data_IF_264680276275
#
_entry.id   IF_264680276275
#
_cell.length_a   1.000
_cell.length_b   1.000
_cell.length_c   1.000
_cell.angle_alpha   90.00
_cell.angle_beta   90.00
_cell.angle_gamma   90.00
#
_symmetry.space_group_name_H-M   'P 1'
#
loop_
_entity.id
_entity.type
_entity.pdbx_description
1 polymer ?
#
# COMPACT_ATOMS: atom_id res chain seq x y z
N UNK A 1 -12.85 -15.59 6.53
CA UNK A 1 -12.53 -14.54 6.66
C UNK A 1 -11.34 -13.66 5.41
N UNK A 2 -11.79 -12.74 4.46
CA UNK A 2 -11.15 -12.29 3.26
C UNK A 2 -9.59 -11.49 3.78
N UNK A 3 -8.62 -11.22 2.53
CA UNK A 3 -7.15 -10.55 2.90
C UNK A 3 -7.75 -8.99 3.46
N UNK A 4 -8.45 -8.52 2.64
CA UNK A 4 -9.44 -7.13 3.06
C UNK A 4 -9.86 -6.91 3.87
N UNK A 5 -10.58 -7.72 4.25
CA UNK A 5 -11.50 -7.72 5.66
C UNK A 5 -10.62 -7.88 7.04
N UNK A 6 -9.60 -8.65 6.85
CA UNK A 6 -8.23 -8.73 8.12
C UNK A 6 -7.42 -7.86 7.73
N UNK A 7 -7.42 -6.87 6.85
CA UNK A 7 -6.69 -5.75 7.26
C UNK A 7 -7.54 -4.51 6.78
N UNK A 8 -8.78 -4.96 6.57
CA UNK A 8 -9.98 -3.59 7.54
C UNK A 8 -9.74 -3.53 9.30
N UNK A 9 -10.18 -4.83 9.14
CA UNK A 9 -9.87 -5.10 11.00
C UNK A 9 -8.73 -4.93 11.93
N UNK A 10 -7.78 -5.43 11.20
CA UNK A 10 -6.45 -4.68 11.91
C UNK A 10 -6.60 -3.26 11.79
N UNK A 11 -6.91 -2.80 10.90
CA UNK A 11 -6.93 -0.72 11.41
C UNK A 11 -7.97 -0.82 12.19
N UNK A 12 -9.05 -1.08 12.14
CA UNK A 12 -9.84 -0.78 13.26
C UNK A 12 -9.52 -0.73 14.55
N UNK A 13 -8.83 -2.18 14.87
CA UNK A 13 -8.45 -2.95 16.07
C UNK A 13 -7.25 -2.16 16.17
N UNK A 14 -6.62 -1.30 15.40
CA UNK A 14 -4.85 -0.16 16.05
C UNK A 14 -5.73 0.74 16.21
N UNK A 15 -6.78 1.60 15.13
CA UNK A 15 -7.66 2.58 15.62
C UNK A 15 -8.53 2.76 17.46
N UNK A 16 -8.66 1.65 17.65
CA UNK A 16 -9.16 1.75 18.72
C UNK A 16 -7.92 2.11 20.08
N UNK A 17 -7.08 1.94 20.07
CA UNK A 17 -5.48 2.25 21.28
C UNK A 17 -5.64 3.72 20.90
N UNK A 18 -6.04 4.61 20.00
CA UNK A 18 -6.29 6.00 19.98
C UNK A 18 -4.91 6.80 19.59
N UNK A 19 -3.82 6.00 19.21
CA UNK A 19 -2.78 7.11 18.96
C UNK A 19 -2.43 7.02 17.56
N UNK A 20 -2.55 7.98 17.08
CA UNK A 20 -2.52 8.58 15.65
C UNK A 20 -1.04 8.38 14.75
N UNK A 21 -0.05 8.54 15.61
CA UNK A 21 1.24 8.90 15.15
C UNK A 21 1.92 7.59 14.80
N UNK A 22 1.40 6.22 15.97
CA UNK A 22 2.13 5.18 15.54
C UNK A 22 1.45 4.56 14.53
N UNK A 23 -0.37 4.80 14.36
CA UNK A 23 -0.66 3.56 13.72
C UNK A 23 -0.22 2.83 12.39
N UNK A 24 0.66 3.93 11.48
CA UNK A 24 0.82 3.41 10.31
C UNK A 24 2.12 2.78 10.44
N UNK A 25 2.90 2.91 11.59
CA UNK A 25 4.31 1.99 11.49
C UNK A 25 4.13 0.98 11.88
N UNK A 26 2.90 1.00 13.17
CA UNK A 26 2.57 -0.20 14.23
C UNK A 26 2.03 -1.52 12.88
N UNK A 27 1.09 -0.78 11.73
CA UNK A 27 0.24 -1.48 10.83
C UNK A 27 1.40 -2.11 10.03
N UNK A 28 2.34 -1.03 9.40
CA UNK A 28 3.78 -1.20 8.80
C UNK A 28 4.23 -2.15 9.30
N UNK A 29 4.77 -2.69 10.52
CA UNK A 29 5.35 -3.55 11.47
C UNK A 29 5.08 -5.06 11.30
N UNK A 30 3.37 -4.93 11.09
CA UNK A 30 2.49 -6.61 11.06
C UNK A 30 2.65 -6.59 9.85
N UNK A 31 2.34 -5.96 9.08
CA UNK A 31 2.11 -6.78 7.53
C UNK A 31 3.48 -7.02 6.70
N UNK A 32 4.40 -6.12 7.27
CA UNK A 32 5.57 -5.75 6.20
C UNK A 32 6.68 -7.08 7.19
N UNK A 33 6.88 -7.37 8.37
CA UNK A 33 7.02 -7.67 9.49
C UNK A 33 8.70 -6.98 9.65
N UNK A 34 9.37 -7.24 10.52
CA UNK A 34 10.83 -6.19 10.78
C UNK A 34 11.39 -5.72 9.53
N UNK A 35 10.18 -5.45 8.48
CA UNK A 35 10.87 -4.22 7.49
C UNK A 35 10.13 -3.42 7.72
N UNK A 36 8.69 -3.09 8.23
CA UNK A 36 7.84 -1.77 8.38
C UNK A 36 8.54 -0.74 9.14
N UNK A 37 8.02 0.67 9.40
CA UNK A 37 7.83 1.47 9.93
C UNK A 37 9.44 2.19 9.38
N UNK A 38 10.40 3.12 10.27
CA UNK A 38 11.55 3.79 9.27
C UNK A 38 12.33 3.17 8.70
N UNK A 39 12.15 1.66 8.61
CA UNK A 39 12.97 0.25 8.13
C UNK A 39 12.50 -0.09 6.44
N UNK A 40 11.18 0.36 6.24
CA UNK A 40 10.40 0.53 4.98
C UNK A 40 11.08 1.52 4.26
N UNK A 41 11.52 2.48 4.41
CA UNK A 41 11.65 3.66 3.84
C UNK A 41 13.10 3.12 2.58
N UNK A 42 14.18 2.45 3.51
CA UNK A 42 15.43 1.81 2.90
C UNK A 42 15.38 0.65 2.34
N UNK A 43 14.44 -0.04 2.69
CA UNK A 43 14.12 -1.58 1.72
C UNK A 43 12.90 -2.13 1.80
N UNK A 44 12.62 -1.86 0.50
CA UNK A 44 11.27 -2.44 -0.47
C UNK A 44 11.20 -3.72 0.78
N UNK A 45 9.45 -4.26 0.51
CA UNK A 45 9.52 -5.38 1.02
C UNK A 45 9.84 -6.73 0.31
N UNK A 46 10.76 -7.48 0.72
CA UNK A 46 11.34 -8.66 0.36
C UNK A 46 10.46 -9.76 0.47
N UNK A 47 9.99 -10.72 -0.54
CA UNK A 47 9.13 -11.76 -0.35
C UNK A 47 9.49 -12.65 0.83
N UNK A 48 10.01 -12.84 1.88
CA UNK A 48 10.22 -13.71 2.60
C UNK A 48 9.82 -14.01 4.22
N UNK A 49 8.90 -12.51 4.95
CA UNK A 49 8.57 -12.36 5.99
C UNK A 49 7.28 -11.56 5.85
N UNK A 50 6.11 -11.89 5.00
CA UNK A 50 4.89 -11.96 4.47
C UNK A 50 3.80 -12.78 5.46
N UNK A 51 2.88 -11.76 6.12
CA UNK A 51 1.61 -12.90 6.49
C UNK A 51 0.69 -13.74 5.12
N UNK A 52 0.57 -14.81 5.62
CA UNK A 52 0.56 -15.73 4.73
C UNK A 52 -1.51 -15.33 4.20
N UNK A 53 -1.08 -14.72 3.62
CA UNK A 53 -2.30 -13.82 2.57
C UNK A 53 -2.70 -14.29 1.33
N UNK A 54 -3.81 -14.54 1.12
CA UNK A 54 -4.56 -14.93 -0.01
C UNK A 54 -4.93 -13.66 -0.98
N UNK A 55 -5.88 -13.64 -1.88
CA UNK A 55 -5.91 -13.13 -3.01
C UNK A 55 -7.41 -12.56 -2.91
N UNK A 56 -7.80 -12.40 -1.91
CA UNK A 56 -9.58 -11.88 -1.77
C UNK A 56 -10.38 -11.05 -0.91
N UNK A 57 -11.13 -10.84 -1.15
CA UNK A 57 -11.92 -9.51 -0.85
C UNK A 57 -11.97 -8.39 -1.78
N UNK A 58 -10.47 -8.36 -2.01
CA UNK A 58 -10.16 -7.47 -2.76
C UNK A 58 -11.18 -6.89 -4.23
N UNK A 59 -11.15 -5.87 -4.58
CA UNK A 59 -12.05 -5.31 -5.98
C UNK A 59 -11.36 -5.88 -7.11
N UNK A 60 -11.87 -6.47 -7.87
CA UNK A 60 -11.35 -6.86 -9.62
C UNK A 60 -10.26 -6.02 -10.35
N UNK A 61 -10.18 -4.60 -9.72
CA UNK A 61 -9.23 -3.85 -10.50
C UNK A 61 -7.45 -4.09 -9.71
N UNK A 62 -7.63 -4.65 -8.67
CA UNK A 62 -6.34 -4.85 -7.60
C UNK A 62 -6.02 -6.16 -7.40
N UNK A 63 -6.42 -7.06 -8.22
CA UNK A 63 -6.30 -8.27 -8.51
C UNK A 63 -5.18 -9.28 -8.68
N UNK A 64 -4.59 -8.95 -7.93
CA UNK A 64 -2.74 -8.84 -8.23
C UNK A 64 -1.90 -10.26 -7.20
N UNK A 65 -2.13 -11.25 -7.46
CA UNK A 65 -2.17 -12.67 -6.39
C UNK A 65 -2.07 -12.23 -4.76
N UNK A 66 -0.81 -13.07 -4.37
CA UNK A 66 -0.76 -13.20 -2.61
C UNK A 66 -0.64 -11.55 -2.02
N UNK A 67 0.30 -10.85 -2.96
CA UNK A 67 0.66 -9.45 -2.89
C UNK A 67 0.69 -8.31 -2.54
N UNK A 68 -0.90 -8.29 -3.07
CA UNK A 68 -1.46 -6.60 -2.99
C UNK A 68 -1.56 -6.20 -1.64
N UNK A 69 -2.02 -6.35 -0.15
CA UNK A 69 -1.77 -6.42 0.91
C UNK A 69 -0.59 -5.75 1.15
N UNK A 70 0.37 -6.32 0.79
CA UNK A 70 2.49 -5.94 0.97
C UNK A 70 2.18 -4.46 0.33
N UNK A 71 2.23 -4.68 -0.95
CA UNK A 71 2.25 -3.42 -1.75
C UNK A 71 1.07 -2.52 -1.68
N UNK A 72 -0.04 -2.56 -1.46
CA UNK A 72 -0.69 -1.34 -0.86
C UNK A 72 -0.28 -0.97 0.59
N UNK A 73 0.14 -1.72 1.11
CA UNK A 73 0.40 -0.82 2.76
C UNK A 73 1.91 -0.39 2.70
N UNK A 74 2.65 -1.07 1.78
CA UNK A 74 3.68 0.22 1.51
C UNK A 74 3.45 1.44 1.07
N UNK A 75 2.98 1.44 -0.20
CA UNK A 75 2.22 2.51 -0.46
C UNK A 75 1.60 3.58 0.20
N UNK A 76 0.90 3.38 1.61
CA UNK A 76 0.36 3.63 2.72
C UNK A 76 1.50 4.36 3.71
N UNK A 77 2.60 3.69 3.73
CA UNK A 77 3.46 3.79 4.56
C UNK A 77 4.63 4.96 3.97
N UNK A 78 4.52 5.17 2.32
CA UNK A 78 5.12 6.11 1.69
C UNK A 78 4.81 7.18 1.83
N UNK A 79 3.11 7.31 1.48
CA UNK A 79 2.30 8.38 1.16
C UNK A 79 2.29 9.07 2.57
N UNK A 80 2.06 8.40 3.35
CA UNK A 80 2.36 8.37 4.68
C UNK A 80 3.67 9.68 5.44
N UNK A 81 4.83 8.76 5.33
CA UNK A 81 5.95 9.91 5.93
C UNK A 81 6.21 10.49 4.68
N UNK A 82 6.23 10.48 3.09
CA UNK A 82 6.97 11.40 2.79
C UNK A 82 5.16 12.64 2.06
N UNK A 83 4.78 12.37 2.64
CA UNK A 83 3.37 13.51 2.11
C UNK A 83 2.96 13.84 0.87
N UNK A 84 4.01 13.28 -0.23
CA UNK A 84 4.05 13.30 -1.77
C UNK A 84 3.22 12.05 -2.55
N UNK A 85 2.23 12.79 -3.26
CA UNK A 85 1.60 11.49 -4.17
C UNK A 85 2.80 11.02 -5.21
N UNK A 86 3.36 12.69 -5.93
CA UNK A 86 4.75 12.73 -6.44
C UNK A 86 5.33 11.17 -6.28
N UNK A 87 6.12 11.28 -4.95
CA UNK A 87 7.01 9.95 -4.43
C UNK A 87 6.37 8.74 -4.66
N UNK A 88 4.93 8.75 -4.25
CA UNK A 88 4.32 6.82 -4.48
C UNK A 88 4.19 6.88 -6.08
N UNK A 89 3.84 7.60 -6.95
CA UNK A 89 3.68 7.95 -8.11
C UNK A 89 5.16 7.26 -9.04
N UNK A 90 6.48 7.98 -8.72
CA UNK A 90 7.92 7.57 -8.91
C UNK A 90 7.96 6.62 -8.63
N UNK A 91 7.50 6.12 -6.99
CA UNK A 91 7.76 4.55 -6.92
C UNK A 91 7.05 3.52 -7.60
N UNK A 92 5.91 3.88 -7.82
CA UNK A 92 5.08 2.83 -8.87
C UNK A 92 5.26 2.77 -10.31
N UNK A 93 5.83 3.37 -10.74
CA UNK A 93 5.81 4.04 -12.22
C UNK A 93 7.40 3.33 -12.09
N UNK A 94 8.24 3.16 -11.46
CA UNK A 94 9.44 2.33 -11.27
C UNK A 94 9.52 1.14 -10.58
N UNK A 95 8.86 0.40 -9.89
CA UNK A 95 8.25 -0.56 -9.32
C UNK A 95 7.29 -1.46 -10.06
N UNK A 96 6.31 -1.02 -10.66
CA UNK A 96 5.02 -1.62 -10.16
C UNK A 96 4.02 -1.38 -11.74
N UNK A 97 5.27 -0.93 -12.61
CA UNK A 97 4.52 -0.48 -14.07
C UNK A 97 5.00 -1.85 -14.88
N UNK A 98 3.72 -2.50 -15.71
CA UNK A 98 4.33 -3.68 -16.95
C UNK A 98 5.49 -2.96 -17.86
N UNK A 99 4.88 -1.78 -18.30
CA UNK A 99 5.78 -0.80 -19.57
C UNK A 99 7.29 -0.44 -19.28
N UNK A 100 7.08 -0.80 -17.64
CA UNK A 100 9.09 -0.06 -17.41
C UNK A 100 9.57 -1.94 -16.98
N UNK A 101 10.21 -2.42 -17.52
CA UNK A 101 10.78 -3.66 -17.56
C UNK A 101 12.09 -3.55 -16.50
N UNK A 102 12.18 -4.24 -15.61
CA UNK A 102 13.16 -4.18 -14.51
C UNK A 102 14.53 -5.30 -15.50
N UNK A 103 15.09 -4.65 -16.30
CA UNK A 103 16.42 -5.16 -16.80
C UNK A 103 17.55 -4.95 -16.26
N UNK A 104 17.90 -5.58 -15.11
CA UNK A 104 19.36 -5.66 -15.01
C UNK A 104 19.25 -5.57 -13.36
N UNK A 105 18.69 -5.86 -12.55
CA UNK A 105 19.40 -5.67 -11.00
C UNK A 105 19.48 -4.68 -10.24
N UNK A 106 19.55 -3.29 -10.69
CA UNK A 106 19.98 -2.20 -10.37
C UNK A 106 19.51 -2.03 -9.41
N UNK A 107 19.79 -1.63 -8.53
CA UNK A 107 18.90 -0.23 -6.91
C UNK A 107 18.42 0.88 -7.97
N UNK A 108 17.23 1.13 -7.38
CA UNK A 108 17.08 2.69 -7.97
C UNK A 108 16.87 3.18 -6.81
N UNK A 109 17.34 4.62 -7.24
CA UNK A 109 16.95 5.59 -5.51
C UNK A 109 16.09 6.76 -6.57
N UNK A 110 14.84 6.84 -5.03
CA UNK A 110 13.90 7.88 -5.37
C UNK A 110 14.54 9.52 -4.08
N UNK A 111 14.94 10.01 -4.39
CA UNK A 111 15.44 11.06 -3.61
C UNK A 111 14.49 11.78 -3.15
N UNK A 112 14.09 12.28 -1.87
CA UNK A 112 12.84 13.46 -1.42
C UNK A 112 13.91 14.08 -0.29
N UNK A 113 13.32 15.51 0.31
CA UNK A 113 13.72 15.89 1.28
C UNK A 113 14.17 15.40 2.28
N UNK A 114 12.87 14.36 3.24
CA UNK A 114 13.21 13.71 4.03
C UNK A 114 14.05 12.21 3.56
N UNK A 115 15.39 12.10 2.53
CA UNK A 115 16.07 11.33 2.44
C UNK A 115 15.93 10.20 1.39
N UNK A 116 16.29 9.10 1.24
CA UNK A 116 16.13 8.71 0.05
C UNK A 116 15.47 6.92 -0.04
N UNK A 117 14.76 6.88 -1.15
CA UNK A 117 13.86 5.25 -1.01
C UNK A 117 14.87 4.77 -2.07
N UNK A 118 15.26 3.17 -1.37
CA UNK A 118 16.07 2.03 -2.43
C UNK A 118 15.70 1.18 -3.13
N UNK A 119 14.63 1.26 -4.04
CA UNK A 119 14.11 -0.20 -4.62
C UNK A 119 15.35 -1.57 -5.01
N UNK A 120 14.73 -2.63 -4.27
CA UNK A 120 15.33 -3.80 -4.72
C UNK A 120 14.82 -4.24 -6.43
N UNK A 121 15.16 -5.22 -6.88
CA UNK A 121 14.96 -5.73 -7.81
C UNK A 121 13.97 -6.58 -7.66
N UNK A 122 12.43 -6.30 -8.25
CA UNK A 122 11.51 -7.09 -8.26
C UNK A 122 11.32 -7.83 -9.88
N UNK A 123 10.63 -8.76 -10.07
CA UNK A 123 10.21 -9.05 -11.63
C UNK A 123 8.56 -9.78 -11.02
N UNK A 124 7.94 -9.06 -12.15
CA UNK A 124 6.29 -9.25 -11.56
C UNK A 124 5.76 -8.17 -11.39
N UNK A 125 5.89 -6.42 -11.82
CA UNK A 125 5.00 -5.57 -12.11
C UNK A 125 3.58 -5.83 -12.88
N UNK A 126 2.73 -5.78 -12.18
CA UNK A 126 1.75 -5.62 -13.15
C UNK A 126 0.68 -4.03 -12.62
N UNK A 127 -0.33 -4.15 -13.95
CA UNK A 127 -1.02 -2.28 -13.65
C UNK A 127 -1.80 -2.56 -12.59
N UNK A 128 -1.75 -3.76 -11.83
CA UNK A 128 -3.20 -3.53 -10.67
C UNK A 128 -2.21 -3.22 -9.53
N UNK A 129 -0.87 -3.67 -9.68
CA UNK A 129 -0.10 -3.29 -8.41
C UNK A 129 0.17 -1.45 -8.71
N UNK A 130 0.07 -0.39 -9.64
CA UNK A 130 0.48 0.23 -9.70
C UNK A 130 -0.97 1.23 -9.39
N UNK A 131 -2.33 0.26 -9.71
CA UNK A 131 -3.46 1.11 -8.74
C UNK A 131 -3.53 1.11 -7.26
N UNK A 132 -3.21 0.06 -7.37
CA UNK A 132 -3.12 0.04 -5.96
C UNK A 132 -2.50 0.88 -4.85
N UNK A 133 -1.23 1.03 -5.26
CA UNK A 133 0.00 1.63 -4.77
C UNK A 133 -0.46 3.27 -5.18
N UNK A 134 -1.01 3.99 -5.88
CA UNK A 134 -1.20 4.80 -5.98
C UNK A 134 -2.29 5.03 -4.81
N UNK A 135 -3.65 4.36 -4.84
CA UNK A 135 -4.50 4.29 -3.72
C UNK A 135 -4.31 4.23 -2.35
N UNK A 136 -3.29 3.31 -1.78
CA UNK A 136 -1.95 3.44 -0.70
C UNK A 136 -1.45 4.64 -0.21
N UNK A 137 -1.04 4.89 -1.55
CA UNK A 137 -0.10 6.33 -1.36
C UNK A 137 -1.27 7.64 -0.69
N UNK A 138 -2.43 7.87 -1.47
CA UNK A 138 -3.44 8.30 -0.87
C UNK A 138 -4.31 8.31 0.43
N UNK A 139 -4.37 6.82 0.46
CA UNK A 139 -4.73 7.01 2.09
C UNK A 139 -3.59 7.02 3.03
N UNK A 140 -1.93 6.81 2.50
CA UNK A 140 -1.23 7.25 3.78
C UNK A 140 -1.54 9.15 3.46
N UNK A 141 -1.40 9.53 2.64
CA UNK A 141 -1.37 11.10 3.13
C UNK A 141 -2.30 11.72 3.52
N UNK A 142 -3.83 10.69 3.02
CA UNK A 142 -5.01 11.55 4.15
C UNK A 142 -4.91 11.02 5.33
N UNK A 143 -4.32 10.36 5.77
CA UNK A 143 -3.78 9.88 7.44
C UNK A 143 -3.24 10.72 7.87
N UNK A 144 -1.85 11.17 7.24
CA UNK A 144 -0.75 11.97 7.67
C UNK A 144 -1.06 13.60 7.59
N UNK A 145 -2.58 14.09 6.79
CA UNK A 145 -2.85 15.05 6.69
C UNK A 145 -4.31 15.24 7.99
N UNK A 146 -4.51 14.56 8.43
CA UNK A 146 -5.91 14.32 9.08
C UNK A 146 -7.06 14.83 7.78
N UNK A 147 -7.12 14.32 6.77
CA UNK A 147 -8.30 14.33 5.87
C UNK A 147 -9.40 13.01 6.18
N UNK A 148 -8.48 11.90 6.84
CA UNK A 148 -9.10 10.98 6.96
C UNK A 148 -8.10 10.58 8.57
N UNK A 149 -9.55 10.32 9.43
CA UNK A 149 -9.22 10.07 10.88
C UNK A 149 -8.60 8.34 10.76
N UNK A 150 -7.71 8.06 11.43
CA UNK A 150 -8.00 6.44 12.16
C UNK A 150 -9.05 5.34 12.20
N UNK A 151 -9.73 6.18 12.75
CA UNK A 151 -11.11 5.32 13.01
C UNK A 151 -11.59 5.27 11.71
N UNK A 152 -11.47 5.72 10.47
CA UNK A 152 -12.29 5.82 9.20
C UNK A 152 -11.60 4.73 8.22
N UNK A 153 -10.05 4.61 8.95
CA UNK A 153 -9.65 3.25 7.72
C UNK A 153 -9.77 2.57 7.53
N UNK A 154 -10.31 1.85 8.12
CA UNK A 154 -11.03 0.30 8.04
C UNK A 154 -12.26 0.65 7.15
N UNK A 155 -13.20 1.09 7.19
CA UNK A 155 -14.21 1.77 6.48
C UNK A 155 -13.78 2.16 5.11
N UNK A 156 -12.80 3.08 5.02
CA UNK A 156 -12.22 3.24 3.80
C UNK A 156 -11.64 2.20 3.00
N UNK A 157 -10.79 1.33 3.62
CA UNK A 157 -10.07 0.27 2.99
C UNK A 157 -11.33 -0.73 2.54
N UNK A 158 -12.40 -0.58 2.82
CA UNK A 158 -13.87 -2.12 2.67
C UNK A 158 -14.74 -1.06 1.33
N UNK A 159 -14.57 0.21 1.47
CA UNK A 159 -15.39 1.20 0.38
C UNK A 159 -14.18 1.70 -0.82
N UNK A 160 -13.13 1.10 -0.69
CA UNK A 160 -12.50 2.10 -2.27
C UNK A 160 -11.39 1.02 -2.51
N UNK A 161 -11.14 -0.77 -1.71
CA UNK A 161 -10.02 -1.32 -2.19
C UNK A 161 -11.16 -2.59 -2.46
N UNK A 162 -12.65 -2.70 -1.65
CA UNK A 162 -13.52 -3.53 -1.52
C UNK A 162 -13.90 -3.89 -3.32
N UNK A 163 -14.63 -4.74 -3.16
CA UNK A 163 -15.93 -4.87 -4.76
C UNK A 163 -16.71 -3.75 -4.69
N UNK A 164 -16.40 -2.71 -5.65
CA UNK A 164 -17.72 -1.56 -6.03
C UNK A 164 -18.27 -2.48 -6.44
N UNK A 165 -19.93 -2.22 -6.13
CA UNK A 165 -21.13 -2.45 -6.78
C UNK A 165 -21.49 -2.66 -7.72
N UNK A 166 -21.51 -3.36 -8.50
CA UNK A 166 -21.81 -2.99 -10.26
C UNK A 166 -22.97 -2.11 -10.49
N UNK A 167 -23.04 -0.43 -10.07
CA UNK A 167 -23.48 0.54 -11.02
C UNK A 167 -24.45 -0.27 -12.32
N UNK A 168 -25.59 -0.78 -12.73
CA UNK A 168 -25.93 -0.81 -14.17
C UNK A 168 -26.29 0.71 -14.22
N UNK A 169 -25.72 1.52 -14.37
CA UNK A 169 -26.02 2.95 -14.97
C UNK A 169 -27.06 2.84 -16.23
N UNK A 170 -27.87 3.21 -16.61
CA UNK A 170 -28.92 3.31 -17.73
C UNK A 170 -27.52 2.88 -18.84
N UNK A 171 -27.77 1.94 -19.62
CA UNK A 171 -27.39 1.92 -21.07
C UNK A 171 -27.73 3.25 -22.01
N UNK A 172 -27.23 4.11 -22.66
CA UNK A 172 -27.49 4.82 -23.59
C UNK A 172 -28.39 4.51 -24.82
#
# INVERSE_FOLDING_TARGET
MTDLEFLAQLADYRASFGEPESFVDDLSRIILGGKGGWDTLFYAPTHRNHLPLGDSGFGKHYQDSGNQVNHAWFAVHLGYTTRSLRIVEEYSHRHENPDYPFIGGRRVAISWPGGEIVLAPGGGASYLDYKLSISGGMLGIKIRTGELDIAQVGHWIRTEWGPKPVTHGPIP
#
